data_IF_196574683075
#
_entry.id   IF_196574683075
#
_cell.length_a   1.000
_cell.length_b   1.000
_cell.length_c   1.000
_cell.angle_alpha   90.00
_cell.angle_beta   90.00
_cell.angle_gamma   90.00
#
_symmetry.space_group_name_H-M   'P 1'
#
loop_
_entity.id
_entity.type
_entity.pdbx_description
1 polymer ?
#
# COMPACT_ATOMS: atom_id res chain seq x y z
N UNK A 1 7.84 -20.69 7.50
CA UNK A 1 8.85 -20.54 8.31
C UNK A 1 9.28 -18.75 7.81
N UNK A 2 9.75 -18.10 8.87
CA UNK A 2 10.63 -16.72 8.43
C UNK A 2 11.31 -16.92 7.61
N UNK A 3 12.52 -17.98 7.37
CA UNK A 3 13.22 -17.94 6.68
C UNK A 3 13.15 -19.38 5.59
N UNK A 4 13.02 -19.02 4.50
CA UNK A 4 13.20 -20.11 3.20
C UNK A 4 14.87 -20.25 2.38
N UNK A 5 15.04 -21.56 1.96
CA UNK A 5 16.02 -21.37 1.02
C UNK A 5 15.40 -22.20 -0.04
N UNK A 6 15.53 -21.79 -1.14
CA UNK A 6 15.38 -22.04 -2.30
C UNK A 6 16.54 -22.32 -3.21
N UNK A 7 17.06 -22.91 -4.19
CA UNK A 7 17.95 -23.40 -5.11
C UNK A 7 19.31 -22.26 -4.48
N UNK A 8 19.82 -22.32 -2.81
CA UNK A 8 20.96 -21.97 -2.51
C UNK A 8 20.51 -20.28 -2.63
N UNK A 9 19.54 -20.19 -2.99
CA UNK A 9 18.74 -18.65 -2.31
C UNK A 9 17.95 -18.45 -0.86
N UNK A 10 18.55 -17.30 -0.28
CA UNK A 10 17.59 -16.95 1.23
C UNK A 10 16.81 -16.07 0.79
N UNK A 11 14.95 -16.34 1.21
CA UNK A 11 14.09 -15.90 1.02
C UNK A 11 13.81 -15.55 2.64
N UNK A 12 13.16 -14.37 2.69
CA UNK A 12 12.78 -13.75 4.03
C UNK A 12 10.90 -13.28 3.81
N UNK A 13 10.41 -13.93 4.48
CA UNK A 13 9.02 -13.97 4.83
C UNK A 13 8.83 -12.86 5.75
N UNK A 14 8.69 -11.34 4.88
CA UNK A 14 8.63 -10.22 5.92
C UNK A 14 7.37 -9.92 6.63
N UNK A 15 5.97 -10.94 6.04
CA UNK A 15 4.85 -10.72 7.06
C UNK A 15 5.64 -11.02 8.16
N UNK A 16 5.95 -12.79 8.21
CA UNK A 16 5.62 -13.38 9.36
C UNK A 16 6.86 -13.08 10.18
N UNK A 17 8.14 -12.08 9.69
CA UNK A 17 8.45 -11.54 10.70
C UNK A 17 8.27 -10.43 11.53
N UNK A 18 7.67 -9.63 10.58
CA UNK A 18 6.24 -8.60 10.97
C UNK A 18 5.67 -8.84 12.10
N UNK A 19 4.88 -9.82 12.30
CA UNK A 19 3.69 -10.44 12.86
C UNK A 19 4.80 -10.76 14.30
N UNK A 20 5.75 -12.17 14.17
CA UNK A 20 6.63 -12.30 14.70
C UNK A 20 7.34 -11.33 15.88
N UNK A 21 7.71 -10.19 15.30
CA UNK A 21 8.33 -9.22 16.11
C UNK A 21 7.14 -8.61 16.77
N UNK A 22 6.12 -8.09 16.35
CA UNK A 22 4.89 -7.57 16.65
C UNK A 22 4.99 -8.22 18.89
N UNK A 23 4.66 -9.38 17.98
CA UNK A 23 4.26 -10.35 19.21
C UNK A 23 5.23 -11.10 20.09
N UNK A 24 6.39 -10.92 19.94
CA UNK A 24 7.87 -11.21 21.02
C UNK A 24 8.67 -9.59 21.01
N UNK A 25 8.64 -8.92 20.32
CA UNK A 25 9.43 -7.82 21.01
C UNK A 25 8.55 -6.46 21.43
N UNK A 26 6.93 -6.58 21.41
CA UNK A 26 6.54 -5.52 21.64
C UNK A 26 6.13 -4.66 20.44
N UNK A 27 5.03 -3.39 20.80
CA UNK A 27 4.30 -2.32 19.60
C UNK A 27 5.18 -0.95 19.31
N UNK A 28 6.33 -0.74 20.36
CA UNK A 28 6.74 0.21 20.23
C UNK A 28 8.11 0.59 19.81
N UNK A 29 8.07 -0.26 18.50
CA UNK A 29 8.98 0.13 17.25
C UNK A 29 8.77 0.78 15.74
N UNK A 30 10.01 1.50 15.40
CA UNK A 30 9.61 1.98 14.09
C UNK A 30 10.69 1.05 13.34
N UNK A 31 10.77 0.34 13.26
CA UNK A 31 11.89 -1.26 12.19
C UNK A 31 10.91 -1.79 11.58
N UNK A 32 9.66 -1.76 11.47
CA UNK A 32 8.77 -2.91 10.62
C UNK A 32 8.53 -1.96 9.05
N UNK A 33 8.79 -2.83 8.37
CA UNK A 33 8.59 -2.21 6.82
C UNK A 33 8.44 -3.46 6.06
N UNK A 34 7.35 -3.81 5.18
CA UNK A 34 7.55 -4.57 3.75
C UNK A 34 8.26 -3.70 2.63
N UNK A 35 9.44 -4.58 2.49
CA UNK A 35 10.04 -3.70 1.07
C UNK A 35 9.62 -4.53 -0.33
N UNK A 36 9.07 -3.79 -1.11
CA UNK A 36 8.67 -4.23 -2.37
C UNK A 36 9.89 -3.36 -3.54
N UNK A 37 10.47 -2.23 -2.93
CA UNK A 37 11.34 -2.08 -3.82
C UNK A 37 12.62 -2.32 -3.91
N UNK A 38 13.21 -2.65 -4.95
CA UNK A 38 14.96 -3.39 -5.18
C UNK A 38 15.44 -2.00 -5.84
N UNK A 39 17.02 -2.44 -5.46
CA UNK A 39 17.88 -1.65 -6.11
C UNK A 39 18.01 -1.35 -7.88
N UNK A 40 18.06 -2.97 -7.98
CA UNK A 40 17.87 -3.34 -9.80
C UNK A 40 16.30 -3.21 -10.05
N UNK A 41 15.52 -2.60 -9.52
CA UNK A 41 14.02 -2.06 -10.12
C UNK A 41 14.62 -1.13 -11.06
N UNK A 42 15.46 -0.39 -10.70
CA UNK A 42 16.09 0.80 -11.96
C UNK A 42 16.40 0.55 -13.23
N UNK A 43 16.34 -0.93 -13.48
CA UNK A 43 17.14 -1.45 -14.57
C UNK A 43 15.47 -1.79 -15.18
N UNK A 44 14.13 -1.96 -14.32
CA UNK A 44 13.06 -2.46 -15.26
C UNK A 44 12.47 -1.73 -16.04
N UNK A 45 11.72 -1.79 -17.25
CA UNK A 45 11.15 -1.33 -18.25
C UNK A 45 9.83 -0.69 -17.23
N UNK A 46 9.04 -1.36 -16.47
CA UNK A 46 7.82 -1.09 -15.70
C UNK A 46 7.97 -1.74 -14.04
N UNK A 47 8.58 -1.31 -13.09
CA UNK A 47 8.86 -1.31 -12.00
C UNK A 47 7.73 -0.89 -11.01
N UNK A 48 7.58 -1.98 -10.16
CA UNK A 48 6.45 -1.81 -8.59
C UNK A 48 5.88 -0.71 -8.55
N UNK A 49 5.18 -0.50 -8.53
CA UNK A 49 4.12 0.97 -8.44
C UNK A 49 4.21 1.26 -6.97
N UNK A 50 3.84 0.08 -6.03
CA UNK A 50 3.86 0.06 -4.70
C UNK A 50 5.35 0.14 -3.99
N UNK A 51 5.86 0.86 -3.66
CA UNK A 51 7.37 0.53 -3.02
C UNK A 51 7.89 0.11 -1.91
N UNK A 52 6.94 0.28 -0.85
CA UNK A 52 7.02 0.20 0.59
C UNK A 52 5.44 0.09 1.42
N UNK A 53 5.25 -0.39 2.13
CA UNK A 53 4.74 -0.57 3.48
C UNK A 53 5.21 -0.62 4.32
N UNK A 54 5.36 1.02 5.59
CA UNK A 54 5.85 0.96 6.78
C UNK A 54 4.77 0.40 7.54
N UNK A 55 5.15 -0.11 9.12
CA UNK A 55 4.20 0.10 9.62
C UNK A 55 4.25 0.10 11.23
N UNK A 56 3.42 0.82 11.79
CA UNK A 56 3.19 1.63 13.22
C UNK A 56 1.95 0.78 14.16
N UNK A 57 2.20 -0.01 14.86
CA UNK A 57 1.36 0.23 16.35
C UNK A 57 1.26 1.31 17.31
N UNK A 58 0.11 1.93 16.78
CA UNK A 58 -0.29 3.25 18.21
C UNK A 58 -1.92 2.98 18.55
N UNK A 59 -1.31 3.31 19.89
CA UNK A 59 -2.66 3.08 20.60
C UNK A 59 -3.77 2.07 20.56
N UNK A 60 -2.63 0.82 20.38
CA UNK A 60 -3.28 -0.26 20.69
C UNK A 60 -3.92 -0.55 19.04
N UNK A 61 -4.06 -0.09 18.03
CA UNK A 61 -4.17 0.08 16.47
C UNK A 61 -3.28 -0.20 15.64
N UNK A 62 -3.30 -1.04 14.66
CA UNK A 62 -2.45 -1.45 13.42
C UNK A 62 -2.50 -0.36 12.18
N UNK A 63 -1.15 0.95 11.94
CA UNK A 63 -1.61 1.99 10.79
C UNK A 63 -0.66 1.28 9.76
N UNK A 64 -0.87 1.42 8.94
CA UNK A 64 0.03 1.55 7.20
C UNK A 64 0.41 2.57 6.69
N UNK A 65 1.52 2.62 6.82
CA UNK A 65 2.23 4.13 6.30
C UNK A 65 2.77 3.56 4.30
N UNK A 66 2.09 3.90 3.34
CA UNK A 66 2.44 3.37 2.22
C UNK A 66 2.78 4.47 0.88
N UNK A 67 3.61 4.00 0.59
CA UNK A 67 4.56 4.66 -0.63
C UNK A 67 3.92 4.02 -2.01
N UNK A 68 3.70 4.68 -3.10
CA UNK A 68 3.68 4.29 -3.96
C UNK A 68 4.46 5.79 -5.10
N UNK A 69 4.91 4.99 -6.01
CA UNK A 69 6.20 5.71 -7.15
C UNK A 69 4.96 6.51 -8.30
N UNK A 70 4.01 6.09 -8.20
CA UNK A 70 2.96 6.01 -9.43
C UNK A 70 1.59 4.78 -8.84
N UNK A 71 0.32 5.90 -8.82
CA UNK A 71 -0.62 5.47 -8.48
C UNK A 71 -1.93 6.46 -9.72
N UNK A 72 -2.37 5.10 -10.22
CA UNK A 72 -3.69 5.56 -10.74
C UNK A 72 -5.16 5.45 -9.96
N UNK A 73 -5.32 7.01 -9.65
CA UNK A 73 -6.15 7.12 -8.84
C UNK A 73 -7.53 6.20 -8.89
N UNK A 74 -8.15 5.77 -10.36
CA UNK A 74 -9.06 5.25 -10.86
C UNK A 74 -9.09 3.66 -11.37
N UNK A 75 -8.77 3.16 -11.91
CA UNK A 75 -8.30 2.11 -12.64
C UNK A 75 -8.01 1.04 -11.13
N UNK A 76 -7.18 1.59 -10.55
CA UNK A 76 -6.50 0.88 -9.82
C UNK A 76 -6.97 0.99 -8.17
N UNK A 77 -7.23 2.20 -8.04
CA UNK A 77 -6.86 2.53 -6.63
C UNK A 77 -7.94 1.73 -5.88
N UNK A 78 -9.67 1.33 -6.14
CA UNK A 78 -10.24 0.83 -5.35
C UNK A 78 -9.97 -1.21 -5.10
N UNK A 79 -9.45 -1.72 -5.71
CA UNK A 79 -8.76 -2.83 -5.60
C UNK A 79 -7.32 -3.09 -4.19
N UNK A 80 -6.67 -2.30 -5.23
CA UNK A 80 -5.25 -1.99 -4.14
C UNK A 80 -5.48 -1.60 -2.90
N UNK A 81 -6.80 -0.80 -2.73
CA UNK A 81 -6.64 -0.26 -1.66
C UNK A 81 -7.69 -1.59 -0.83
N UNK A 82 -8.27 -2.40 -1.07
CA UNK A 82 -9.00 -3.35 -0.55
C UNK A 82 -7.73 -4.27 -0.34
N UNK A 83 -7.03 -4.78 -1.23
CA UNK A 83 -6.18 -5.62 -1.30
C UNK A 83 -5.15 -5.05 -0.12
N UNK A 84 -4.95 -3.90 0.71
CA UNK A 84 -3.98 -3.60 1.68
C UNK A 84 -4.55 -3.62 2.81
N UNK A 85 -5.82 -3.29 2.76
CA UNK A 85 -6.54 -3.40 3.74
C UNK A 85 -7.09 -4.76 4.06
N UNK A 86 -6.90 -5.62 3.95
CA UNK A 86 -7.29 -7.69 3.47
C UNK A 86 -6.43 -7.63 4.55
N UNK A 87 -4.95 -7.18 3.69
CA UNK A 87 -3.87 -7.37 4.32
C UNK A 87 -3.70 -7.07 5.57
N UNK A 88 -3.74 -5.52 6.04
CA UNK A 88 -4.04 -4.67 7.83
C UNK A 88 -4.82 -6.33 8.32
N UNK A 89 -6.01 -5.61 7.99
CA UNK A 89 -6.87 -6.73 8.83
C UNK A 89 -6.23 -8.15 9.40
N UNK A 90 -5.57 -8.92 8.27
CA UNK A 90 -5.07 -10.43 8.98
C UNK A 90 -3.52 -9.66 9.75
N UNK A 91 -3.03 -8.67 9.34
CA UNK A 91 -1.83 -9.07 10.69
C UNK A 91 -2.05 -8.64 11.87
N UNK A 92 -3.22 -7.50 11.99
CA UNK A 92 -3.37 -6.94 12.97
C UNK A 92 -4.36 -7.96 13.60
N UNK A 93 -5.48 -9.14 13.23
CA UNK A 93 -5.69 -10.34 13.79
C UNK A 93 -4.86 -10.85 14.51
N UNK A 94 -4.14 -11.33 13.79
CA UNK A 94 -2.60 -12.13 13.83
C UNK A 94 -1.45 -11.70 14.53
N UNK A 95 -1.68 -10.46 15.13
CA UNK A 95 -0.47 -9.35 16.29
C UNK A 95 -2.12 -9.89 17.50
N UNK A 96 -3.34 -9.45 17.34
CA UNK A 96 -4.17 -8.88 18.47
C UNK A 96 -4.52 -7.87 19.05
N UNK A 97 -4.02 -6.80 17.92
CA UNK A 97 -4.49 -5.27 17.46
C UNK A 97 -5.64 -4.77 16.99
N UNK A 98 -6.14 -3.80 16.83
CA UNK A 98 -7.29 -3.02 16.31
C UNK A 98 -7.19 -2.75 14.97
N UNK A 99 -7.50 -2.60 14.14
CA UNK A 99 -7.59 -1.89 12.82
C UNK A 99 -7.51 -0.55 13.25
N UNK A 100 -6.15 0.47 12.17
CA UNK A 100 -5.60 1.14 12.15
C UNK A 100 -5.72 2.41 10.93
N UNK A 101 -5.48 2.95 11.08
CA UNK A 101 -5.56 4.12 9.47
C UNK A 101 -3.98 3.33 8.77
N UNK A 102 -4.66 3.57 7.17
CA UNK A 102 -4.00 4.01 5.78
C UNK A 102 -3.52 4.94 5.51
N UNK A 103 -2.31 5.48 5.60
CA UNK A 103 -1.58 6.87 5.12
C UNK A 103 -0.78 6.62 4.17
N UNK A 104 -1.32 6.83 3.23
CA UNK A 104 -0.89 7.04 1.64
C UNK A 104 -0.67 8.00 1.05
N UNK A 105 0.92 7.76 0.79
CA UNK A 105 1.59 8.80 -0.34
C UNK A 105 2.07 8.41 -1.74
N UNK A 106 2.09 9.10 -2.49
CA UNK A 106 2.18 8.97 -3.84
C UNK A 106 2.82 10.08 -4.50
N UNK A 107 4.40 9.91 -5.15
CA UNK A 107 4.66 10.81 -6.46
C UNK A 107 4.28 11.12 -7.40
N UNK A 108 3.21 10.48 -7.97
CA UNK A 108 2.89 10.59 -9.31
C UNK A 108 1.38 9.28 -9.15
N UNK A 109 0.28 10.37 -8.31
CA UNK A 109 -1.09 10.49 -8.43
C UNK A 109 -1.39 11.03 -9.45
N UNK A 110 -2.27 10.05 -10.60
CA UNK A 110 -2.98 10.76 -11.73
C UNK A 110 -4.17 9.77 -11.85
N UNK A 111 -5.14 10.35 -12.80
CA UNK A 111 -6.18 9.79 -13.76
C UNK A 111 -6.31 9.57 -14.96
N UNK A 112 -6.61 8.58 -15.73
CA UNK A 112 -6.45 8.49 -17.05
C UNK A 112 -7.27 9.86 -17.58
N UNK A 113 -6.88 10.40 -19.12
CA UNK A 113 -7.72 10.72 -20.00
C UNK A 113 -9.14 10.30 -20.12
N UNK A 114 -9.03 8.93 -20.52
CA UNK A 114 -10.65 7.88 -20.78
C UNK A 114 -11.61 8.12 -19.36
N UNK A 115 -10.85 8.49 -18.39
CA UNK A 115 -11.72 8.52 -16.98
C UNK A 115 -12.15 9.82 -16.54
N UNK A 116 -11.46 10.71 -17.10
CA UNK A 116 -11.58 12.14 -16.47
C UNK A 116 -13.22 12.71 -16.61
N UNK A 117 -14.50 12.09 -18.08
CA UNK A 117 -15.75 12.23 -17.92
C UNK A 117 -16.48 11.92 -16.61
N UNK A 118 -15.83 10.75 -16.43
CA UNK A 118 -16.13 9.87 -15.21
C UNK A 118 -16.08 10.56 -14.10
N UNK A 119 -14.66 10.87 -13.37
CA UNK A 119 -14.32 11.85 -12.47
C UNK A 119 -15.24 13.14 -11.96
N UNK A 120 -15.54 13.84 -13.05
CA UNK A 120 -16.76 15.07 -13.58
C UNK A 120 -17.74 14.73 -12.81
N UNK A 121 -18.32 13.62 -13.43
CA UNK A 121 -20.06 13.13 -13.11
C UNK A 121 -19.91 12.97 -11.44
N UNK A 122 -19.05 12.62 -11.24
CA UNK A 122 -18.45 12.08 -9.60
C UNK A 122 -18.76 13.24 -8.75
N UNK A 123 -18.18 14.19 -9.14
CA UNK A 123 -17.91 16.02 -8.36
C UNK A 123 -19.64 16.45 -8.72
N UNK A 124 -20.31 15.95 -9.38
CA UNK A 124 -21.42 16.97 -8.79
C UNK A 124 -21.89 17.81 -9.93
N UNK A 125 -20.69 18.04 -11.40
CA UNK A 125 -21.15 19.13 -12.08
C UNK A 125 -21.63 18.02 -13.76
N UNK A 126 -22.50 18.59 -14.29
CA UNK A 126 -23.23 18.16 -15.45
C UNK A 126 -22.27 18.08 -16.48
N UNK A 127 -22.58 17.53 -17.61
CA UNK A 127 -21.74 17.11 -18.64
C UNK A 127 -22.00 18.88 -19.52
N UNK A 128 -23.11 19.33 -19.35
CA UNK A 128 -23.59 20.90 -19.81
C UNK A 128 -22.26 22.04 -19.14
N UNK A 129 -22.23 22.16 -18.06
CA UNK A 129 -21.29 22.78 -17.36
C UNK A 129 -19.65 22.89 -17.94
N UNK A 130 -19.63 21.55 -18.20
CA UNK A 130 -17.86 21.57 -19.34
C UNK A 130 -18.23 22.08 -19.99
N UNK A 131 -18.78 22.00 -21.38
CA UNK A 131 -18.63 22.50 -22.50
C UNK A 131 -18.81 23.87 -23.21
N UNK A 132 -19.22 24.35 -21.91
CA UNK A 132 -19.40 25.92 -21.78
C UNK A 132 -18.23 26.62 -21.50
N UNK A 133 -17.38 26.23 -20.63
CA UNK A 133 -15.67 26.67 -19.77
C UNK A 133 -14.61 26.25 -21.33
N UNK A 134 -14.84 25.94 -22.18
CA UNK A 134 -13.79 25.78 -22.72
C UNK A 134 -13.42 26.60 -24.21
#
# INVERSE_FOLDING_TARGET
GIISIEDGKTYLNQMELLIWTYKNKGHRNNQMVLQVAHPADMLLQDPPCLRLIDTRIQDGRLNFIIYFRSWDLWGGFPANLAAMQMMKEYIASEVGVEDGEIIAASKGLHIYRYVWELAECIRGKTIEEFRRGG
#
